data_IF_330496934590
#
_entry.id   IF_330496934590
#
_cell.length_a   1.000
_cell.length_b   1.000
_cell.length_c   1.000
_cell.angle_alpha   90.00
_cell.angle_beta   90.00
_cell.angle_gamma   90.00
#
_symmetry.space_group_name_H-M   'P 1'
#
loop_
_entity.id
_entity.type
_entity.pdbx_description
1 polymer ?
#
# COMPACT_ATOMS: atom_id res chain seq x y z
N UNK A 1 10.05 20.76 10.31
CA UNK A 1 9.39 18.98 10.40
C UNK A 1 8.93 19.10 8.82
N UNK A 2 9.09 18.10 8.20
CA UNK A 2 8.74 17.99 6.86
C UNK A 2 7.11 17.82 6.70
N UNK A 3 6.23 18.57 7.05
CA UNK A 3 4.25 17.77 6.60
C UNK A 3 4.72 16.97 5.49
N UNK A 4 4.15 16.16 5.60
CA UNK A 4 3.80 15.03 4.72
C UNK A 4 1.91 15.57 4.61
N UNK A 5 2.24 15.64 3.51
CA UNK A 5 0.79 15.66 3.05
C UNK A 5 -0.48 14.49 3.93
N UNK A 6 -1.74 14.84 4.31
CA UNK A 6 -2.55 13.85 4.61
C UNK A 6 -2.69 12.33 3.69
N UNK A 7 -2.61 12.96 1.79
CA UNK A 7 -2.66 12.47 0.85
C UNK A 7 -1.70 10.89 0.89
N UNK A 8 -0.19 11.54 1.08
CA UNK A 8 1.10 10.54 1.41
C UNK A 8 0.96 9.93 2.33
N UNK A 9 0.64 10.01 3.49
CA UNK A 9 0.00 9.79 4.72
C UNK A 9 -0.58 8.40 4.64
N UNK A 10 -1.94 9.11 4.12
CA UNK A 10 -3.03 7.76 3.91
C UNK A 10 -2.39 6.56 2.76
N UNK A 11 -1.70 7.74 1.55
CA UNK A 11 -0.88 5.87 0.92
C UNK A 11 -0.26 4.66 1.06
N UNK A 12 0.83 6.10 2.09
CA UNK A 12 1.90 5.15 2.74
C UNK A 12 1.00 3.93 3.72
N UNK A 13 0.25 4.57 4.53
CA UNK A 13 -0.47 3.99 6.14
C UNK A 13 -1.46 2.40 4.76
N UNK A 14 -2.10 3.23 3.65
CA UNK A 14 -3.23 1.87 2.98
C UNK A 14 -2.13 0.81 2.22
N UNK A 15 -0.93 0.89 1.67
CA UNK A 15 -0.22 0.36 1.19
C UNK A 15 0.57 -0.73 2.24
N UNK A 16 1.09 -0.40 3.33
CA UNK A 16 1.25 -1.18 4.57
C UNK A 16 0.01 -1.66 4.77
N UNK A 17 -0.57 -1.19 5.62
CA UNK A 17 -1.85 -2.22 5.65
C UNK A 17 -2.46 -3.43 4.47
N UNK A 18 -2.51 -2.76 3.45
CA UNK A 18 -2.35 -3.82 2.45
C UNK A 18 -1.93 -4.80 2.27
N UNK A 19 -0.54 -4.95 2.89
CA UNK A 19 0.04 -5.37 2.61
C UNK A 19 0.53 -6.55 3.64
N UNK A 20 0.12 -5.69 4.93
CA UNK A 20 0.16 -6.55 5.97
C UNK A 20 -1.45 -7.57 6.17
N UNK A 21 -2.65 -7.28 5.79
CA UNK A 21 -3.28 -8.43 5.43
C UNK A 21 -2.91 -9.15 4.50
N UNK A 22 -2.42 -9.23 3.52
CA UNK A 22 -2.19 -9.92 1.95
C UNK A 22 -1.08 -10.78 2.88
N UNK A 23 -0.06 -10.62 3.57
CA UNK A 23 0.69 -11.65 3.45
C UNK A 23 0.57 -11.75 5.26
N UNK A 24 -0.25 -11.65 6.24
CA UNK A 24 -0.59 -11.70 7.73
C UNK A 24 -1.12 -13.29 7.99
N UNK A 25 -1.27 -13.83 8.99
CA UNK A 25 -2.14 -14.81 9.42
C UNK A 25 -3.24 -14.43 9.56
N UNK A 26 -3.29 -13.65 9.81
CA UNK A 26 -4.76 -12.77 9.82
C UNK A 26 -6.06 -12.99 9.08
N UNK A 27 -5.61 -14.06 8.15
CA UNK A 27 -6.34 -14.83 7.55
C UNK A 27 -7.03 -16.00 8.41
N UNK A 28 -6.17 -16.61 9.09
CA UNK A 28 -6.05 -17.92 9.87
C UNK A 28 -7.47 -17.33 11.46
N UNK A 29 -7.29 -16.18 11.62
CA UNK A 29 -7.77 -16.09 12.49
C UNK A 29 -9.36 -15.29 11.95
N UNK A 30 -9.90 -14.97 11.26
CA UNK A 30 -10.57 -14.62 10.52
C UNK A 30 -11.45 -15.85 10.17
N UNK A 31 -10.98 -16.92 9.76
CA UNK A 31 -11.44 -18.48 9.26
C UNK A 31 -11.18 -19.67 10.45
N UNK A 32 -11.12 -18.81 12.22
CA UNK A 32 -11.22 -19.95 12.91
C UNK A 32 -12.72 -19.97 13.49
N UNK A 33 -13.70 -18.77 12.93
CA UNK A 33 -15.03 -19.53 13.10
C UNK A 33 -15.59 -20.26 12.89
N UNK A 34 -15.45 -21.77 13.62
CA UNK A 34 -15.89 -23.02 13.01
C UNK A 34 -17.73 -23.04 12.62
N UNK A 35 -17.54 -23.14 11.59
CA UNK A 35 -17.16 -24.22 10.42
C UNK A 35 -16.47 -23.20 9.14
N UNK A 36 -15.08 -24.07 9.21
CA UNK A 36 -14.53 -23.27 7.46
C UNK A 36 -15.37 -23.68 6.33
N UNK A 37 -16.96 -22.87 5.86
CA UNK A 37 -17.46 -23.49 4.88
C UNK A 37 -16.87 -22.61 3.78
N UNK A 38 -16.06 -21.84 3.79
CA UNK A 38 -15.27 -21.28 2.35
C UNK A 38 -14.10 -21.39 2.73
N UNK A 39 -13.09 -22.27 3.47
CA UNK A 39 -12.21 -22.87 3.09
C UNK A 39 -10.98 -22.03 2.13
N UNK A 40 -10.51 -22.85 0.72
CA UNK A 40 -9.57 -21.78 0.09
C UNK A 40 -9.90 -21.35 -0.81
N UNK A 41 -11.35 -21.11 -1.19
CA UNK A 41 -12.34 -19.96 -1.91
C UNK A 41 -12.20 -18.78 -1.03
N UNK A 42 -12.40 -18.75 0.42
CA UNK A 42 -11.87 -17.65 1.05
C UNK A 42 -10.48 -17.23 1.12
N UNK A 43 -9.83 -17.97 1.19
CA UNK A 43 -8.45 -17.49 0.95
C UNK A 43 -7.99 -16.77 -0.17
N UNK A 44 -8.39 -17.33 -1.71
CA UNK A 44 -8.71 -17.26 -2.88
C UNK A 44 -9.15 -15.52 -3.05
N UNK A 45 -10.37 -15.07 -2.28
CA UNK A 45 -11.25 -13.69 -2.30
C UNK A 45 -10.27 -12.79 -1.49
N UNK A 46 -9.76 -13.47 -0.76
CA UNK A 46 -9.37 -13.13 0.41
C UNK A 46 -7.57 -12.02 -0.19
N UNK A 47 -6.69 -12.47 -0.71
CA UNK A 47 -6.11 -12.35 -1.06
C UNK A 47 -6.14 -11.49 -2.79
N UNK A 48 -7.24 -12.09 -3.32
CA UNK A 48 -7.50 -11.48 -4.73
C UNK A 48 -7.97 -9.31 -4.05
N UNK A 49 -9.03 -9.78 -3.36
CA UNK A 49 -9.62 -8.66 -2.92
C UNK A 49 -8.31 -7.44 -2.22
N UNK A 50 -7.30 -7.84 -1.39
CA UNK A 50 -6.02 -7.14 -0.89
C UNK A 50 -5.20 -6.75 -2.49
N UNK A 51 -5.09 -7.83 -3.08
CA UNK A 51 -3.80 -7.45 -4.06
C UNK A 51 -4.59 -6.11 -4.95
N UNK A 52 -5.82 -6.36 -5.09
CA UNK A 52 -6.68 -5.56 -6.30
C UNK A 52 -6.43 -4.09 -5.16
N UNK A 53 -6.89 -4.14 -4.19
CA UNK A 53 -6.76 -3.15 -3.27
C UNK A 53 -5.29 -2.30 -3.23
N UNK A 54 -3.73 -3.07 -3.24
CA UNK A 54 -2.59 -2.61 -3.04
C UNK A 54 -2.55 -2.17 -4.57
N UNK A 55 -2.82 -2.73 -5.95
CA UNK A 55 -2.75 -2.41 -7.48
C UNK A 55 -3.36 -1.04 -7.56
N UNK A 56 -4.63 -1.01 -7.25
CA UNK A 56 -5.33 0.68 -6.96
C UNK A 56 -4.81 1.56 -6.37
N UNK A 57 -4.06 1.36 -5.19
CA UNK A 57 -3.59 2.08 -4.34
C UNK A 57 -2.38 2.97 -5.36
N UNK A 58 -1.99 1.84 -5.55
CA UNK A 58 -0.63 2.12 -6.33
C UNK A 58 -0.80 2.87 -8.09
N UNK A 59 -2.11 2.37 -8.15
CA UNK A 59 -2.45 3.46 -9.65
C UNK A 59 -2.90 4.90 -9.04
N UNK A 60 -3.49 4.76 -8.07
CA UNK A 60 -4.05 6.27 -7.51
C UNK A 60 -2.76 6.92 -7.21
N UNK A 61 -1.30 6.62 -6.17
CA UNK A 61 -0.33 6.93 -5.66
C UNK A 61 0.89 7.23 -7.12
N UNK A 62 0.04 6.55 -8.60
CA UNK A 62 1.39 6.95 -10.20
C UNK A 62 0.48 8.23 -10.34
N UNK A 63 -1.34 8.47 -10.26
CA UNK A 63 -1.92 9.57 -11.00
C UNK A 63 -1.49 10.63 -10.30
N UNK A 64 -1.48 10.45 -8.75
CA UNK A 64 -1.35 11.51 -8.02
C UNK A 64 0.58 11.96 -7.52
N UNK A 65 0.86 11.90 -8.45
CA UNK A 65 2.75 11.82 -8.39
C UNK A 65 3.40 12.23 -7.23
N UNK A 66 3.17 10.86 -6.58
CA UNK A 66 3.21 10.44 -4.78
C UNK A 66 4.69 10.57 -4.99
N UNK A 67 5.79 10.36 -5.72
CA UNK A 67 7.28 10.20 -5.95
C UNK A 67 7.67 11.97 -5.69
N UNK A 68 8.33 11.90 -3.75
CA UNK A 68 8.96 12.88 -4.14
C UNK A 68 9.97 13.53 -5.33
N UNK A 69 9.46 14.90 -5.64
CA UNK A 69 11.12 15.32 -6.80
C UNK A 69 12.33 15.14 -6.71
N UNK A 70 12.98 14.87 -7.01
CA UNK A 70 14.31 14.56 -6.60
C UNK A 70 15.16 15.96 -5.89
N UNK A 71 15.52 16.12 -4.94
CA UNK A 71 16.25 17.17 -4.76
C UNK A 71 17.43 17.45 -6.07
N UNK A 72 16.67 18.49 -6.41
CA UNK A 72 17.19 19.61 -7.46
C UNK A 72 19.13 19.80 -7.06
N UNK A 73 19.73 19.00 -6.77
CA UNK A 73 21.39 19.53 -7.08
C UNK A 73 21.05 20.61 -7.73
N UNK A 74 21.01 22.05 -7.16
CA UNK A 74 21.38 22.98 -7.63
C UNK A 74 22.64 22.93 -8.16
N UNK A 75 22.49 22.85 -9.74
CA UNK A 75 24.21 23.17 -10.42
C UNK A 75 25.14 24.33 -9.81
N UNK A 76 26.06 24.36 -9.11
CA UNK A 76 26.85 24.88 -8.69
C UNK A 76 27.77 25.28 -10.15
N UNK A 77 27.45 25.99 -10.55
CA UNK A 77 27.79 26.75 -11.44
C UNK A 77 28.38 28.00 -10.88
N UNK A 78 29.26 28.09 -10.31
CA UNK A 78 30.36 29.15 -9.93
C UNK A 78 31.50 28.33 -10.56
N UNK A 79 32.04 28.37 -11.78
CA UNK A 79 32.76 28.64 -12.18
C UNK A 79 32.77 30.12 -12.81
N UNK A 80 33.14 31.35 -12.41
CA UNK A 80 33.54 32.41 -13.28
C UNK A 80 34.70 33.01 -12.76
#
# INVERSE_FOLDING_TARGET
MKHVTPLKLSLYGGMIFSFFMLESPVIMLANRIEPMVLGLPFLLVWNLFWWFALTSLFLVAYFTNWGSPAPSSVHATQQR
#
